data_IF_428346166505
#
_entry.id   IF_428346166505
#
_cell.length_a   1.000
_cell.length_b   1.000
_cell.length_c   1.000
_cell.angle_alpha   90.00
_cell.angle_beta   90.00
_cell.angle_gamma   90.00
#
_symmetry.space_group_name_H-M   'P 1'
#
loop_
_entity.id
_entity.type
_entity.pdbx_description
1 polymer ?
#
# COMPACT_ATOMS: atom_id res chain seq x y z
N UNK A 1 -20.12 1.40 11.72
CA UNK A 1 -19.22 2.04 11.80
C UNK A 1 -18.31 1.66 13.33
N UNK A 2 -19.44 1.06 14.71
CA UNK A 2 -18.47 0.41 15.81
C UNK A 2 -17.78 -0.56 15.35
N UNK A 3 -18.43 -1.75 14.65
CA UNK A 3 -17.97 -3.02 14.20
C UNK A 3 -16.86 -2.78 13.56
N UNK A 4 -16.94 -1.58 12.22
CA UNK A 4 -15.65 -1.43 11.23
C UNK A 4 -14.64 -0.62 12.22
N UNK A 5 -14.73 -0.15 13.31
CA UNK A 5 -13.19 0.58 13.94
C UNK A 5 -12.81 -0.40 15.02
N UNK A 6 -14.00 -1.78 15.07
CA UNK A 6 -13.43 -2.55 16.32
C UNK A 6 -12.38 -3.40 15.76
N UNK A 7 -12.65 -3.81 14.21
CA UNK A 7 -11.79 -4.54 13.61
C UNK A 7 -10.35 -4.04 12.95
N UNK A 8 -10.56 -2.58 12.73
CA UNK A 8 -9.54 -2.25 12.42
C UNK A 8 -8.62 -1.88 14.00
N UNK A 9 -8.94 -1.96 15.15
CA UNK A 9 -8.57 -1.32 16.55
C UNK A 9 -7.99 -3.09 16.69
N UNK A 10 -8.68 -3.80 16.58
CA UNK A 10 -8.12 -5.17 17.01
C UNK A 10 -6.52 -6.00 15.84
N UNK A 11 -7.01 -5.38 14.67
CA UNK A 11 -6.27 -5.70 13.35
C UNK A 11 -4.79 -5.13 13.39
N UNK A 12 -4.76 -4.01 14.43
CA UNK A 12 -3.62 -2.86 14.51
C UNK A 12 -3.18 -3.75 15.74
N UNK A 13 -3.54 -3.85 17.00
CA UNK A 13 -3.21 -4.64 18.06
C UNK A 13 -2.43 -5.91 17.54
N UNK A 14 -3.20 -6.81 16.37
CA UNK A 14 -2.10 -8.14 16.37
C UNK A 14 -1.05 -7.67 15.24
N UNK A 15 -1.08 -6.62 14.39
CA UNK A 15 0.29 -6.10 13.95
C UNK A 15 1.44 -5.80 14.41
N UNK A 16 0.74 -4.64 15.84
CA UNK A 16 1.91 -4.50 16.79
C UNK A 16 2.49 -6.01 17.44
N UNK A 17 1.40 -6.57 17.51
CA UNK A 17 2.02 -8.15 18.09
C UNK A 17 2.79 -8.95 17.08
N UNK A 18 3.29 -9.04 15.16
CA UNK A 18 3.67 -9.36 14.56
C UNK A 18 2.82 -10.37 14.10
N UNK A 19 1.18 -10.64 14.33
CA UNK A 19 0.48 -11.47 14.18
C UNK A 19 -0.48 -11.05 12.64
N UNK A 20 0.28 -12.17 11.80
CA UNK A 20 -0.12 -11.32 10.12
C UNK A 20 -0.90 -12.07 9.91
N UNK A 21 -1.32 -13.67 10.23
CA UNK A 21 -2.88 -14.18 9.54
C UNK A 21 -3.83 -13.54 10.29
N UNK A 22 -3.78 -13.48 11.55
CA UNK A 22 -5.53 -12.98 11.80
C UNK A 22 -5.85 -11.57 11.48
N UNK A 23 -4.92 -10.71 11.05
CA UNK A 23 -4.97 -9.31 10.49
C UNK A 23 -5.47 -9.47 9.12
N UNK A 24 -5.61 -10.28 8.30
CA UNK A 24 -5.98 -10.30 7.17
C UNK A 24 -7.51 -10.68 7.15
N UNK A 25 -7.64 -11.54 8.15
CA UNK A 25 -9.45 -12.00 8.48
C UNK A 25 -9.96 -10.95 8.89
N UNK A 26 -9.74 -9.81 9.57
CA UNK A 26 -10.14 -8.93 10.35
C UNK A 26 -10.12 -8.12 9.35
N UNK A 27 -9.45 -7.44 8.25
CA UNK A 27 -8.85 -6.61 7.13
C UNK A 27 -10.60 -7.06 6.31
N UNK A 28 -10.27 -8.45 6.14
CA UNK A 28 -11.45 -9.04 5.13
C UNK A 28 -12.93 -8.77 5.88
N UNK A 29 -13.39 -9.35 6.99
CA UNK A 29 -14.33 -8.60 7.82
C UNK A 29 -14.64 -7.25 7.54
N UNK A 30 -13.88 -6.38 7.63
CA UNK A 30 -14.05 -5.13 7.69
C UNK A 30 -14.41 -4.60 6.26
N UNK A 31 -13.85 -5.02 5.29
CA UNK A 31 -14.41 -4.91 3.90
C UNK A 31 -15.74 -5.71 3.76
N UNK A 32 -15.75 -6.79 4.20
CA UNK A 32 -17.11 -7.26 3.81
C UNK A 32 -18.32 -5.83 4.50
N UNK A 33 -18.09 -5.45 5.37
CA UNK A 33 -18.95 -4.11 5.91
C UNK A 33 -18.97 -2.70 5.01
N UNK A 34 -17.94 -2.61 4.89
CA UNK A 34 -17.49 -0.90 4.25
C UNK A 34 -16.01 -1.31 3.48
N UNK A 35 -16.45 -1.69 2.58
CA UNK A 35 -16.01 -1.92 0.91
C UNK A 35 -14.94 -0.59 0.63
N UNK A 36 -15.23 0.20 1.05
CA UNK A 36 -14.48 1.47 1.15
C UNK A 36 -13.56 1.87 2.37
N UNK A 37 -13.29 1.14 3.12
CA UNK A 37 -12.59 1.72 4.08
C UNK A 37 -10.94 1.26 3.92
N UNK A 38 -10.11 2.32 3.48
CA UNK A 38 -8.89 2.57 2.95
C UNK A 38 -7.91 2.51 4.15
N UNK A 39 -7.90 2.33 5.46
CA UNK A 39 -7.21 1.71 6.43
C UNK A 39 -7.32 0.04 6.44
N UNK A 40 -8.49 -0.46 6.18
CA UNK A 40 -8.55 -1.73 6.01
C UNK A 40 -7.53 -2.63 4.79
N UNK A 41 -7.74 -1.85 3.52
CA UNK A 41 -6.70 -2.23 2.01
C UNK A 41 -4.99 -1.88 2.67
N UNK A 42 -4.65 -0.37 3.49
CA UNK A 42 -3.76 -0.32 4.13
C UNK A 42 -2.94 -1.59 4.93
N UNK A 43 -3.67 -1.71 6.05
CA UNK A 43 -3.46 -3.04 6.46
C UNK A 43 -3.20 -4.36 5.90
N UNK A 44 -4.14 -4.52 4.76
CA UNK A 44 -4.02 -5.74 4.12
C UNK A 44 -2.70 -6.06 3.04
N UNK A 45 -2.63 -4.64 2.66
CA UNK A 45 -1.38 -4.28 1.92
C UNK A 45 -0.17 -4.94 2.51
N UNK A 46 -0.01 -4.24 3.81
CA UNK A 46 0.93 -4.06 4.86
C UNK A 46 1.47 -5.63 5.04
N UNK A 47 0.46 -6.10 5.72
CA UNK A 47 0.59 -8.00 5.82
C UNK A 47 1.06 -8.62 4.71
N UNK A 48 0.83 -8.24 3.46
CA UNK A 48 1.20 -9.34 2.29
C UNK A 48 2.59 -8.85 2.03
N UNK A 49 2.73 -6.97 2.17
CA UNK A 49 3.98 -7.09 2.41
C UNK A 49 5.19 -8.11 2.62
N UNK A 50 5.18 -8.16 3.88
CA UNK A 50 5.56 -8.88 5.06
C UNK A 50 5.89 -9.95 4.63
N UNK A 51 4.73 -10.69 4.30
CA UNK A 51 4.51 -12.05 3.32
C UNK A 51 5.72 -12.35 2.44
N UNK A 52 6.07 -10.91 2.06
CA UNK A 52 6.38 -10.86 0.86
C UNK A 52 5.48 -11.37 -0.84
N UNK A 53 4.31 -11.05 -0.55
CA UNK A 53 3.82 -10.90 -1.53
C UNK A 53 3.34 -9.39 -2.21
N UNK A 54 4.24 -9.22 -2.79
CA UNK A 54 4.23 -7.80 -3.25
C UNK A 54 3.10 -7.49 -4.29
N UNK A 55 3.44 -8.60 -5.25
CA UNK A 55 1.85 -8.09 -6.20
C UNK A 55 0.20 -7.85 -5.45
N UNK A 56 0.26 -8.75 -4.64
CA UNK A 56 -1.34 -8.54 -4.02
C UNK A 56 -1.12 -7.59 -3.15
N UNK A 57 -0.32 -6.99 -2.66
CA UNK A 57 0.08 -5.73 -1.49
C UNK A 57 -0.18 -4.37 -2.65
N UNK A 58 0.59 -4.28 -3.98
CA UNK A 58 0.18 -3.60 -4.34
C UNK A 58 -0.94 -3.40 -5.11
N UNK A 59 -1.75 -4.38 -5.07
CA UNK A 59 -3.27 -4.17 -5.33
C UNK A 59 -4.28 -3.43 -4.38
N UNK A 60 -3.58 -3.98 -2.71
CA UNK A 60 -3.87 -3.73 -1.97
C UNK A 60 -4.00 -2.19 -1.61
N UNK A 61 -2.50 -1.79 -1.84
CA UNK A 61 -2.05 -0.35 -1.65
C UNK A 61 -3.05 0.45 -2.71
N UNK A 62 -3.01 0.43 -3.82
CA UNK A 62 -3.77 0.73 -5.21
C UNK A 62 -5.19 0.53 -4.79
N UNK A 63 -6.21 0.11 -4.15
CA UNK A 63 -7.12 0.50 -3.71
C UNK A 63 -7.29 1.49 -2.56
N UNK A 64 -6.63 1.32 -1.40
CA UNK A 64 -6.18 2.43 -0.65
C UNK A 64 -6.08 3.80 -1.12
N UNK A 65 -5.20 4.02 -1.90
CA UNK A 65 -4.69 5.03 -2.83
C UNK A 65 -5.72 5.63 -3.68
N UNK A 66 -6.60 5.09 -4.57
CA UNK A 66 -7.83 5.29 -4.92
C UNK A 66 -8.71 5.90 -3.90
N UNK A 67 -9.27 5.19 -2.97
CA UNK A 67 -10.42 5.37 -2.22
C UNK A 67 -9.68 6.51 -1.39
N UNK A 68 -8.53 6.99 -0.92
CA UNK A 68 -8.16 8.15 -0.27
C UNK A 68 -8.05 9.41 -1.23
N UNK A 69 -8.21 9.27 -2.40
CA UNK A 69 -8.36 10.33 -3.77
C UNK A 69 -6.67 10.61 -3.76
N UNK A 70 -5.89 9.49 -4.24
CA UNK A 70 -4.46 9.90 -4.62
C UNK A 70 -4.10 10.66 -3.37
N UNK A 71 -3.84 11.24 -2.66
CA UNK A 71 -3.45 12.88 -1.72
C UNK A 71 -2.68 12.63 -0.78
N UNK A 72 -2.43 10.80 -0.50
CA UNK A 72 -1.73 10.18 0.36
C UNK A 72 -0.47 9.84 0.14
N UNK A 73 0.75 10.77 -0.06
CA UNK A 73 1.91 10.38 0.38
C UNK A 73 2.51 8.83 -0.06
N UNK A 74 2.22 8.47 1.31
CA UNK A 74 2.49 7.44 1.91
C UNK A 74 2.11 6.18 1.47
N UNK A 75 0.77 5.83 0.62
CA UNK A 75 0.37 5.51 -0.09
C UNK A 75 0.59 5.20 -1.77
N UNK A 76 0.55 6.61 -1.78
CA UNK A 76 2.03 6.68 -3.38
C UNK A 76 2.89 5.69 -2.95
N UNK A 77 4.02 6.27 -2.15
CA UNK A 77 5.32 5.29 -1.98
C UNK A 77 4.91 4.18 -1.91
N UNK A 78 4.11 3.88 -0.72
CA UNK A 78 4.31 1.96 -0.51
C UNK A 78 3.65 1.48 -2.13
N UNK A 79 2.76 2.13 -2.36
CA UNK A 79 2.63 1.05 -3.63
C UNK A 79 3.64 0.91 -4.74
N UNK A 80 4.22 2.00 -5.20
CA UNK A 80 5.57 1.96 -5.88
C UNK A 80 6.09 1.32 -5.73
N UNK A 81 6.68 1.16 -4.14
CA UNK A 81 7.81 0.11 -3.59
C UNK A 81 6.84 -1.03 -3.65
N UNK A 82 5.91 -1.66 -3.54
CA UNK A 82 5.95 -2.52 -4.41
C UNK A 82 5.81 -3.15 -5.57
N UNK A 83 5.22 -2.27 -6.12
CA UNK A 83 5.71 -2.92 -7.96
C UNK A 83 6.93 -3.07 -8.16
N UNK A 84 7.86 -2.32 -7.94
CA UNK A 84 9.09 -2.07 -7.80
C UNK A 84 9.95 -3.31 -7.53
N UNK A 85 9.51 -4.16 -6.32
CA UNK A 85 9.70 -5.29 -5.67
C UNK A 85 9.14 -6.56 -6.82
N UNK A 86 8.22 -6.11 -6.65
CA UNK A 86 7.20 -7.41 -7.97
C UNK A 86 7.81 -7.23 -9.21
N UNK A 87 8.73 -6.91 -9.81
CA UNK A 87 9.53 -6.64 -10.79
C UNK A 87 8.75 -5.66 -12.08
N UNK A 88 7.60 -5.15 -11.50
CA UNK A 88 6.46 -4.40 -12.65
C UNK A 88 6.82 -3.06 -12.31
N UNK A 89 8.32 -2.70 -12.84
CA UNK A 89 9.14 -1.13 -13.18
C UNK A 89 8.08 -0.50 -14.15
N UNK A 90 7.25 -0.36 -14.93
CA UNK A 90 6.78 0.53 -15.68
C UNK A 90 5.21 0.77 -14.59
N UNK A 91 4.47 0.49 -14.31
CA UNK A 91 3.33 0.41 -13.18
C UNK A 91 4.20 1.33 -11.94
N UNK A 92 5.40 0.83 -11.59
CA UNK A 92 5.98 1.22 -10.39
C UNK A 92 6.45 3.12 -10.48
N UNK A 93 6.50 3.51 -11.74
CA UNK A 93 7.21 4.39 -12.77
C UNK A 93 6.05 5.16 -12.57
N UNK A 94 4.71 4.89 -13.25
CA UNK A 94 3.29 5.57 -13.16
C UNK A 94 3.12 6.05 -12.28
N UNK A 95 2.91 5.00 -11.09
CA UNK A 95 2.47 5.46 -9.80
C UNK A 95 3.46 6.39 -9.50
N UNK A 96 4.68 6.13 -9.34
CA UNK A 96 5.55 7.41 -8.51
C UNK A 96 5.72 8.76 -9.40
N UNK A 97 5.11 8.79 -10.89
CA UNK A 97 4.69 10.39 -11.31
C UNK A 97 3.63 10.70 -11.24
N UNK A 98 2.50 10.21 -10.80
CA UNK A 98 1.78 10.54 -10.06
C UNK A 98 1.59 10.81 -8.65
N UNK A 99 2.01 10.55 -7.52
CA UNK A 99 2.48 10.62 -6.37
C UNK A 99 3.28 11.85 -6.64
N UNK A 100 4.22 12.18 -7.45
CA UNK A 100 5.00 13.42 -7.57
C UNK A 100 4.48 14.63 -7.96
N UNK A 101 3.50 14.43 -8.78
CA UNK A 101 2.66 15.51 -9.57
C UNK A 101 1.80 16.19 -8.20
N UNK A 102 1.11 15.43 -7.53
CA UNK A 102 0.90 15.59 -6.10
C UNK A 102 1.47 16.01 -4.92
N UNK A 103 2.74 15.35 -5.05
CA UNK A 103 3.61 15.82 -3.82
C UNK A 103 4.74 16.06 -4.18
N UNK A 104 5.55 17.13 -5.26
CA UNK A 104 6.77 17.32 -5.75
C UNK A 104 8.25 16.86 -4.37
N UNK A 105 7.64 17.18 -3.17
CA UNK A 105 8.76 17.52 -2.49
C UNK A 105 9.14 16.31 -1.41
N UNK A 106 8.88 15.09 -2.16
CA UNK A 106 8.95 13.63 -2.04
C UNK A 106 10.18 13.50 -2.41
N UNK A 107 10.98 13.58 -1.48
CA UNK A 107 12.41 13.02 -1.96
C UNK A 107 12.33 11.44 -2.15
N UNK A 108 12.23 11.17 -1.01
CA UNK A 108 12.12 9.13 -0.98
C UNK A 108 11.67 8.80 -2.12
N UNK A 109 10.20 9.07 -2.53
CA UNK A 109 9.74 8.37 -3.80
C UNK A 109 10.65 8.90 -5.22
N UNK A 110 11.02 9.44 -4.97
CA UNK A 110 12.07 10.28 -6.11
C UNK A 110 13.25 8.91 -5.93
N UNK A 111 14.14 9.36 -4.66
CA UNK A 111 15.53 8.60 -4.77
C UNK A 111 14.99 6.69 -5.08
N UNK A 112 14.24 6.41 -3.75
CA UNK A 112 14.23 5.17 -3.49
C UNK A 112 13.59 4.41 -4.62
N UNK A 113 12.83 5.07 -5.47
CA UNK A 113 12.06 3.98 -6.15
C UNK A 113 12.36 4.96 -7.92
N UNK A 114 12.01 5.94 -8.36
CA UNK A 114 11.70 6.29 -9.35
C UNK A 114 13.26 6.15 -10.24
N UNK A 115 14.12 6.87 -9.30
CA UNK A 115 15.63 6.83 -10.21
C UNK A 115 16.43 5.26 -9.80
N UNK A 116 15.72 3.98 -9.15
CA UNK A 116 16.42 3.03 -9.36
C UNK A 116 15.61 2.45 -10.23
N UNK A 117 14.22 2.56 -10.22
CA UNK A 117 13.74 2.16 -12.05
C UNK A 117 14.20 2.41 -13.00
N UNK A 118 14.62 3.81 -12.93
CA UNK A 118 15.42 3.84 -14.21
C UNK A 118 16.85 3.67 -14.47
N UNK A 119 17.59 3.07 -13.63
CA UNK A 119 18.18 2.43 -13.58
C UNK A 119 18.45 1.04 -14.25
N UNK A 120 17.67 0.61 -13.37
CA UNK A 120 17.10 -0.80 -14.14
C UNK A 120 16.73 -1.03 -15.66
N UNK A 121 16.39 0.26 -15.76
CA UNK A 121 16.27 0.20 -17.05
C UNK A 121 17.17 0.73 -18.31
N UNK A 122 18.49 1.02 -17.76
CA UNK A 122 19.59 1.59 -18.38
C UNK A 122 20.50 -0.36 -18.87
N UNK A 123 20.71 0.20 -20.23
CA UNK A 123 21.24 -1.30 -20.54
C UNK A 123 22.82 -1.55 -20.68
#
# INVERSE_FOLDING_TARGET
DELERSYLMLAETYCERGKHDPVQDLCKRCLLLNKSCSNAWEMMGSVLESKGQYEEAAECFSRSFELDGKVSAVFGFRLALCYFKAEKIVEAMSVCSEALDEFPDHHKLREDVLDRCFASLRP
#
